data_IF_841305455547
#
_entry.id   IF_841305455547
#
_cell.length_a   1.000
_cell.length_b   1.000
_cell.length_c   1.000
_cell.angle_alpha   90.00
_cell.angle_beta   90.00
_cell.angle_gamma   90.00
#
_symmetry.space_group_name_H-M   'P 1'
#
loop_
_entity.id
_entity.type
_entity.pdbx_description
1 polymer ?
#
# COMPACT_ATOMS: atom_id res chain seq x y z
N UNK A 1 -0.57 11.24 5.62
CA UNK A 1 -0.55 10.63 4.72
C UNK A 1 -0.26 11.65 3.83
N UNK A 2 0.41 11.76 2.60
CA UNK A 2 -0.25 12.48 1.51
C UNK A 2 -1.30 11.73 0.30
N UNK A 3 -1.96 11.31 0.41
CA UNK A 3 -2.49 10.90 -1.02
C UNK A 3 -2.01 11.49 -2.30
N UNK A 4 -1.56 10.56 -3.50
CA UNK A 4 -1.55 10.39 -4.60
C UNK A 4 -2.70 11.41 -5.88
N UNK A 5 -2.69 12.57 -5.98
CA UNK A 5 -3.37 13.54 -6.95
C UNK A 5 -4.83 12.53 -7.82
N UNK A 6 -4.04 11.16 -8.25
CA UNK A 6 -4.77 10.41 -8.97
C UNK A 6 -5.58 9.53 -8.11
N UNK A 7 -5.37 9.02 -7.04
CA UNK A 7 -6.40 8.46 -5.73
C UNK A 7 -7.50 9.28 -5.97
N UNK A 8 -7.16 10.51 -5.63
CA UNK A 8 -7.85 12.30 -4.77
C UNK A 8 -9.11 12.25 -6.41
N UNK A 9 -8.47 12.08 -7.72
CA UNK A 9 -9.19 12.21 -8.63
C UNK A 9 -10.77 11.28 -8.60
N UNK A 10 -10.42 9.45 -8.57
CA UNK A 10 -11.09 9.05 -8.71
C UNK A 10 -11.63 8.71 -7.69
N UNK A 11 -11.83 9.05 -6.29
CA UNK A 11 -12.73 9.47 -5.44
C UNK A 11 -13.49 10.33 -5.45
N UNK A 12 -12.91 11.56 -6.22
CA UNK A 12 -13.54 12.84 -6.06
C UNK A 12 -15.31 12.36 -7.49
N UNK A 13 -14.38 11.18 -8.44
CA UNK A 13 -15.47 11.00 -9.47
C UNK A 13 -16.79 10.00 -9.00
N UNK A 14 -15.98 9.21 -7.96
CA UNK A 14 -16.83 8.02 -7.51
C UNK A 14 -17.70 8.93 -6.32
N UNK A 15 -17.60 9.75 -6.10
CA UNK A 15 -18.65 10.33 -4.89
C UNK A 15 -19.84 11.28 -5.58
N UNK A 16 -18.71 12.09 -6.88
CA UNK A 16 -19.85 12.75 -7.57
C UNK A 16 -21.03 11.44 -8.64
N UNK A 17 -20.46 9.98 -8.77
CA UNK A 17 -20.96 8.93 -9.49
C UNK A 17 -22.18 8.58 -8.77
N UNK A 18 -21.34 8.00 -7.31
CA UNK A 18 -22.48 7.36 -6.01
C UNK A 18 -22.63 7.96 -5.53
N UNK A 19 -22.61 9.26 -5.01
CA UNK A 19 -22.40 9.80 -3.54
C UNK A 19 -21.74 9.34 -2.72
N UNK A 20 -22.20 9.48 -1.15
CA UNK A 20 -21.73 8.54 -0.03
C UNK A 20 -23.05 8.38 0.84
N UNK A 21 -22.76 7.14 1.62
CA UNK A 21 -23.70 6.78 2.87
C UNK A 21 -23.74 7.59 3.91
N UNK A 22 -24.75 7.26 4.62
CA UNK A 22 -24.90 7.94 5.86
C UNK A 22 -23.70 8.06 6.93
N UNK A 23 -23.04 9.39 7.07
CA UNK A 23 -21.81 9.75 7.86
C UNK A 23 -20.67 9.89 6.77
N UNK A 24 -20.98 9.50 5.47
CA UNK A 24 -19.97 9.93 4.57
C UNK A 24 -18.90 9.29 4.42
N UNK A 25 -19.53 7.93 4.61
CA UNK A 25 -18.83 6.85 4.13
C UNK A 25 -18.58 6.59 2.38
N UNK A 26 -17.38 6.52 2.19
CA UNK A 26 -17.01 6.65 0.56
C UNK A 26 -17.90 5.06 0.43
N UNK A 27 -17.26 4.12 0.52
CA UNK A 27 -17.72 2.85 0.37
C UNK A 27 -18.58 2.11 0.63
N UNK A 28 -19.46 1.32 0.24
CA UNK A 28 -20.92 1.47 0.89
C UNK A 28 -21.69 0.21 0.05
N UNK A 29 -22.11 -0.68 0.28
CA UNK A 29 -23.26 -1.52 -0.53
C UNK A 29 -24.21 -0.90 -1.12
N UNK A 30 -25.38 -1.46 -1.53
CA UNK A 30 -26.43 -0.93 -1.83
C UNK A 30 -27.31 -0.31 -0.76
N UNK A 31 -27.71 -0.99 0.22
CA UNK A 31 -28.10 -0.82 1.27
C UNK A 31 -27.40 0.56 2.15
N UNK A 32 -26.75 1.05 1.35
CA UNK A 32 -26.17 2.11 2.36
C UNK A 32 -24.63 1.61 3.53
N UNK A 33 -25.03 -0.13 3.97
CA UNK A 33 -24.24 -0.63 4.69
C UNK A 33 -22.69 -1.18 4.08
N UNK A 34 -21.96 -1.28 5.41
CA UNK A 34 -20.69 -1.86 5.12
C UNK A 34 -20.55 -2.99 4.04
N UNK A 35 -19.24 -2.79 3.26
CA UNK A 35 -19.00 -3.86 2.42
C UNK A 35 -18.45 -5.17 3.15
N UNK A 36 -19.64 -6.10 2.29
CA UNK A 36 -19.54 -7.61 2.62
C UNK A 36 -18.09 -8.17 2.10
N UNK A 37 -16.78 -8.78 2.94
CA UNK A 37 -15.65 -9.13 2.60
C UNK A 37 -15.82 -9.89 1.13
N UNK A 38 -17.04 -11.23 0.86
CA UNK A 38 -16.71 -12.02 -0.27
C UNK A 38 -17.35 -10.88 -1.47
N UNK A 39 -18.39 -9.95 -1.27
CA UNK A 39 -18.31 -9.27 -2.48
C UNK A 39 -16.67 -7.94 -2.75
N UNK A 40 -15.83 -7.76 -1.65
CA UNK A 40 -14.56 -7.33 -1.79
C UNK A 40 -13.56 -8.02 -2.32
N UNK A 41 -13.89 -9.26 -1.99
CA UNK A 41 -12.71 -10.03 -2.37
C UNK A 41 -13.36 -10.61 -3.95
N UNK A 42 -14.50 -10.62 -4.39
CA UNK A 42 -14.74 -10.75 -5.72
C UNK A 42 -14.52 -9.22 -6.67
N UNK A 43 -14.54 -7.79 -6.26
CA UNK A 43 -14.55 -7.24 -6.87
C UNK A 43 -13.08 -6.73 -7.26
N UNK A 44 -12.09 -7.57 -5.69
CA UNK A 44 -10.70 -7.37 -6.05
C UNK A 44 -10.05 -8.10 -7.10
N UNK A 45 -10.84 -10.40 -7.24
CA UNK A 45 -10.34 -10.99 -8.53
C UNK A 45 -10.69 -10.07 -9.47
N UNK A 46 -11.89 -9.74 -9.76
CA UNK A 46 -12.45 -8.90 -11.13
C UNK A 46 -11.08 -7.66 -11.39
N UNK A 47 -10.95 -7.33 -10.32
CA UNK A 47 -10.04 -5.79 -10.84
C UNK A 47 -8.37 -6.30 -11.84
N UNK A 48 -8.17 -7.33 -10.66
CA UNK A 48 -6.77 -8.25 -10.93
C UNK A 48 -6.79 -9.18 -12.49
N UNK A 49 -8.30 -9.48 -13.05
CA UNK A 49 -8.36 -9.88 -14.55
C UNK A 49 -8.44 -8.58 -15.39
N UNK A 50 -8.79 -7.45 -14.98
CA UNK A 50 -8.59 -6.26 -15.90
C UNK A 50 -7.10 -5.95 -15.97
N UNK A 51 -6.52 -5.61 -14.50
CA UNK A 51 -5.37 -4.97 -14.74
C UNK A 51 -3.74 -5.66 -15.05
N UNK A 52 -4.14 -7.31 -15.38
CA UNK A 52 -2.61 -8.27 -14.85
C UNK A 52 -3.09 -9.10 -16.07
N UNK A 53 -2.04 -9.31 -17.05
CA UNK A 53 -1.92 -10.51 -18.00
C UNK A 53 -2.20 -11.78 -17.73
N UNK A 54 -3.13 -12.89 -18.18
CA UNK A 54 -3.06 -13.96 -17.86
C UNK A 54 -2.67 -14.90 -17.02
N UNK A 55 -1.10 -14.90 -17.23
CA UNK A 55 -0.31 -15.34 -16.76
C UNK A 55 0.40 -15.14 -15.90
N UNK A 56 -0.04 -13.80 -15.28
CA UNK A 56 0.05 -13.12 -14.01
C UNK A 56 -1.17 -13.34 -13.13
N UNK A 57 -2.34 -13.40 -13.50
CA UNK A 57 -3.68 -13.84 -13.26
C UNK A 57 -3.48 -15.59 -12.08
N UNK A 58 -2.69 -16.17 -12.57
CA UNK A 58 -2.62 -17.19 -12.21
C UNK A 58 -1.63 -17.53 -11.68
N UNK A 59 -0.94 -16.35 -11.58
CA UNK A 59 0.64 -16.46 -10.48
C UNK A 59 -0.04 -16.13 -9.12
N UNK A 60 0.61 -16.06 -8.22
CA UNK A 60 0.27 -15.78 -6.46
C UNK A 60 0.09 -14.44 -6.48
N UNK A 61 0.66 -13.64 -7.30
CA UNK A 61 1.27 -12.76 -7.27
C UNK A 61 -0.76 -11.43 -6.94
N UNK A 62 -0.33 -10.53 -6.01
CA UNK A 62 -1.70 -10.00 -5.61
C UNK A 62 -2.83 -10.48 -5.17
N UNK A 63 -2.95 -12.05 -4.59
CA UNK A 63 -3.85 -12.78 -4.89
C UNK A 63 -5.03 -12.20 -4.15
N UNK A 64 -4.82 -11.81 -2.86
CA UNK A 64 -5.67 -10.86 -1.70
C UNK A 64 -4.95 -9.51 -1.93
N UNK A 65 -5.86 -9.07 -1.78
CA UNK A 65 -6.05 -7.52 -1.58
C UNK A 65 -4.72 -6.85 -0.70
N UNK A 66 -4.57 -7.53 0.80
CA UNK A 66 -3.51 -7.56 1.61
C UNK A 66 -2.22 -7.71 1.30
N UNK A 67 -1.55 -8.35 0.14
CA UNK A 67 -0.67 -8.48 -0.72
C UNK A 67 0.02 -6.94 -1.25
N UNK A 68 -0.93 -5.86 -1.85
CA UNK A 68 -0.85 -4.87 -2.07
C UNK A 68 0.06 -4.14 -0.86
N UNK A 69 -0.79 -4.27 0.04
CA UNK A 69 -0.31 -3.43 1.65
C UNK A 69 1.33 -3.85 1.79
N UNK A 70 1.40 -5.45 1.68
CA UNK A 70 3.22 -5.72 1.85
C UNK A 70 3.85 -5.19 0.62
N UNK A 71 3.60 -5.00 -0.31
CA UNK A 71 4.02 -4.63 -1.83
C UNK A 71 4.68 -3.23 -1.27
N UNK A 72 3.47 -1.98 -0.68
CA UNK A 72 3.70 -1.11 -0.78
C UNK A 72 4.54 -0.33 0.60
N UNK A 73 4.68 -1.31 1.97
CA UNK A 73 5.62 -1.32 2.85
C UNK A 73 6.80 -1.68 2.50
N UNK A 74 7.14 -2.64 1.51
CA UNK A 74 8.55 -3.37 0.92
C UNK A 74 8.92 -2.41 0.20
N UNK A 75 8.16 -1.74 -0.19
CA UNK A 75 8.81 -0.73 -1.27
C UNK A 75 8.99 0.75 -0.70
N UNK A 76 8.42 1.18 0.14
CA UNK A 76 8.93 2.36 1.04
C UNK A 76 10.13 1.75 1.79
N UNK A 77 10.43 1.15 2.43
CA UNK A 77 11.41 0.64 3.12
C UNK A 77 12.48 0.44 2.03
N UNK A 78 12.26 -0.34 0.93
CA UNK A 78 13.37 -0.15 0.27
C UNK A 78 14.08 0.93 -0.74
N UNK A 79 12.91 2.29 -0.77
CA UNK A 79 13.45 3.39 -1.03
C UNK A 79 14.05 4.20 0.52
N UNK A 80 14.59 3.39 0.94
CA UNK A 80 15.10 3.53 2.39
C UNK A 80 14.28 5.16 3.39
N UNK A 81 12.94 4.87 3.19
CA UNK A 81 12.08 5.85 4.26
C UNK A 81 12.49 4.97 5.41
N UNK A 82 12.60 6.13 6.82
CA UNK A 82 12.67 5.55 8.23
C UNK A 82 11.69 4.73 8.17
N UNK A 83 11.77 3.69 9.19
CA UNK A 83 10.91 2.14 9.57
C UNK A 83 10.01 2.98 10.71
N UNK A 84 9.92 3.57 11.36
CA UNK A 84 9.05 4.00 12.48
C UNK A 84 8.50 5.25 11.67
N UNK A 85 8.86 6.02 10.40
CA UNK A 85 7.86 6.68 9.23
C UNK A 85 7.13 5.73 8.94
N UNK A 86 7.13 4.25 8.12
CA UNK A 86 6.87 3.14 7.88
C UNK A 86 5.89 2.98 8.55
N UNK A 87 6.12 2.45 9.77
CA UNK A 87 5.28 2.26 10.54
C UNK A 87 4.10 2.85 11.10
N UNK A 88 4.17 4.10 11.56
CA UNK A 88 3.37 5.10 11.84
C UNK A 88 2.76 5.02 10.80
N UNK A 89 3.02 5.53 9.51
CA UNK A 89 2.41 5.24 8.11
C UNK A 89 1.17 4.11 7.92
N UNK A 90 1.74 3.08 7.80
CA UNK A 90 1.29 1.83 8.35
C UNK A 90 -0.29 1.30 9.37
N UNK A 91 -0.11 2.31 10.17
CA UNK A 91 -0.36 2.08 11.47
C UNK A 91 -0.40 0.50 12.22
N UNK A 92 1.24 0.12 12.87
CA UNK A 92 1.68 -0.75 12.93
C UNK A 92 2.83 -0.17 14.34
N UNK A 93 3.21 -1.03 15.12
CA UNK A 93 4.46 -1.17 15.76
C UNK A 93 6.17 -1.43 14.92
N UNK A 94 7.11 -0.64 15.18
CA UNK A 94 8.02 -0.73 14.60
C UNK A 94 8.36 -1.81 14.47
N UNK A 95 8.33 -2.69 16.38
CA UNK A 95 8.24 -4.10 16.09
C UNK A 95 8.09 -5.37 15.36
N UNK A 96 6.47 -4.84 14.99
CA UNK A 96 5.51 -5.80 13.68
C UNK A 96 5.91 -5.66 12.56
N UNK A 97 6.69 -4.61 12.25
CA UNK A 97 7.68 -4.17 11.20
C UNK A 97 8.67 -4.78 10.93
N UNK A 98 9.34 -4.80 11.66
CA UNK A 98 10.97 -5.04 11.27
C UNK A 98 10.73 -7.24 11.85
N UNK A 99 9.80 -7.40 12.32
CA UNK A 99 9.47 -8.92 12.47
C UNK A 99 9.51 -9.43 10.89
N UNK A 100 8.61 -8.99 10.31
CA UNK A 100 8.01 -8.85 9.28
C UNK A 100 8.91 -8.87 7.81
N UNK A 101 9.67 -7.43 8.19
CA UNK A 101 10.24 -7.17 6.80
C UNK A 101 11.41 -6.94 6.53
N UNK A 102 12.12 -7.45 7.89
CA UNK A 102 13.48 -7.40 7.74
C UNK A 102 14.65 -8.55 6.98
N UNK A 103 13.98 -9.22 6.30
CA UNK A 103 14.32 -9.52 5.00
C UNK A 103 14.56 -9.06 3.63
N UNK A 104 13.71 -7.66 3.70
CA UNK A 104 13.64 -6.75 2.66
C UNK A 104 14.46 -5.45 2.83
N UNK A 105 15.22 -5.32 4.18
CA UNK A 105 16.12 -4.53 4.42
C UNK A 105 17.56 -5.12 3.98
N UNK A 106 17.55 -6.78 3.90
CA UNK A 106 18.26 -6.83 3.02
C UNK A 106 18.88 -6.88 2.30
N UNK A 107 20.15 -6.69 1.69
CA UNK A 107 21.11 -6.14 0.23
C UNK A 107 20.85 -4.52 0.56
N UNK A 108 20.82 -3.72 1.69
CA UNK A 108 20.67 -2.48 1.91
C UNK A 108 22.40 -2.00 2.49
N UNK A 109 22.98 -2.65 2.35
CA UNK A 109 24.53 -2.29 2.87
C UNK A 109 25.09 -1.30 1.79
N UNK A 110 25.14 -1.30 0.56
CA UNK A 110 25.46 -0.01 -0.31
C UNK A 110 24.67 1.16 -0.45
N UNK A 111 23.59 0.99 -0.04
CA UNK A 111 22.40 2.14 -0.41
C UNK A 111 22.71 2.49 1.28
N UNK A 112 22.80 1.98 2.51
CA UNK A 112 23.03 2.57 3.80
C UNK A 112 24.49 3.15 3.89
N UNK A 113 25.79 2.67 3.19
CA UNK A 113 26.92 2.94 3.13
C UNK A 113 27.18 4.46 2.45
N UNK A 114 26.76 4.79 1.22
CA UNK A 114 26.32 5.87 0.34
C UNK A 114 25.70 6.51 1.31
N UNK A 115 25.20 6.41 2.25
CA UNK A 115 23.60 7.69 3.17
C UNK A 115 24.93 8.36 4.24
N UNK A 116 25.30 7.07 4.48
CA UNK A 116 26.96 7.69 5.64
C UNK A 116 27.72 8.39 5.20
N UNK A 117 28.15 7.62 3.69
CA UNK A 117 29.11 8.78 3.13
C UNK A 117 28.95 10.54 3.03
N UNK A 118 27.54 10.43 2.34
CA UNK A 118 26.93 11.71 2.00
C UNK A 118 26.99 12.30 2.92
N UNK A 119 26.52 11.78 4.13
CA UNK A 119 26.13 12.51 5.55
C UNK A 119 27.31 12.74 5.97
N UNK A 120 28.95 12.17 5.71
CA UNK A 120 30.23 12.55 6.10
C UNK A 120 30.96 13.72 5.56
N UNK A 121 30.64 13.54 4.43
CA UNK A 121 31.15 14.37 3.03
C UNK A 121 30.30 15.98 3.49
N UNK A 122 29.40 16.22 4.30
CA UNK A 122 28.93 17.40 4.35
C UNK A 122 29.66 18.10 6.23
N UNK A 123 30.16 17.25 6.89
CA UNK A 123 30.68 17.50 7.85
C UNK A 123 32.15 17.76 7.73
N UNK A 124 32.57 17.20 6.42
CA UNK A 124 34.66 17.97 5.70
C UNK A 124 34.63 18.89 5.14
#
# INVERSE_FOLDING_TARGET
MPLPPELVHLWKESVDTFGTADGGRLFFNEKGGIVGSSTYDRAWHEARELALPPDLVASPLAVRPYDLRHSALSTWLNAGVDPTEVAERAGNSVEVLMTRYAKCLYGRQALANRRIDALLDEYG
#
